data_IF_742680634125
#
_entry.id   IF_742680634125
#
_cell.length_a   1.000
_cell.length_b   1.000
_cell.length_c   1.000
_cell.angle_alpha   90.00
_cell.angle_beta   90.00
_cell.angle_gamma   90.00
#
_symmetry.space_group_name_H-M   'P 1'
#
loop_
_entity.id
_entity.type
_entity.pdbx_description
1 polymer ?
#
# COMPACT_ATOMS: atom_id res chain seq x y z
N UNK A 1 7.26 28.95 -22.63
CA UNK A 1 5.94 28.54 -22.94
C UNK A 1 5.23 29.22 -22.36
N UNK A 2 3.76 29.39 -23.13
CA UNK A 2 2.94 30.37 -23.05
C UNK A 2 1.94 30.07 -22.21
N UNK A 3 1.70 30.71 -21.05
CA UNK A 3 0.16 29.94 -20.67
C UNK A 3 -0.92 29.50 -21.07
N UNK A 4 -1.40 29.95 -22.37
CA UNK A 4 -2.05 29.09 -23.17
C UNK A 4 -2.00 27.62 -23.67
N UNK A 5 -0.54 27.57 -23.83
CA UNK A 5 -0.09 26.20 -24.01
C UNK A 5 -0.03 25.12 -22.76
N UNK A 6 0.58 26.22 -21.45
CA UNK A 6 -0.14 25.19 -20.43
C UNK A 6 -1.25 24.72 -19.90
N UNK A 7 -2.28 26.11 -19.99
CA UNK A 7 -3.96 25.46 -20.12
C UNK A 7 -4.25 24.07 -21.02
N UNK A 8 -3.91 23.90 -21.89
CA UNK A 8 -4.47 23.30 -23.12
C UNK A 8 -3.93 21.99 -22.87
N UNK A 9 -2.43 21.85 -22.41
CA UNK A 9 -1.67 20.62 -21.78
C UNK A 9 -2.31 20.24 -20.32
N UNK A 10 -3.04 20.86 -19.82
CA UNK A 10 -3.58 20.66 -18.16
C UNK A 10 -5.30 20.37 -18.61
N UNK A 11 -5.57 20.68 -19.73
CA UNK A 11 -6.89 20.02 -19.94
C UNK A 11 -7.02 18.71 -20.72
N UNK A 12 -6.07 18.28 -21.76
CA UNK A 12 -5.81 17.11 -22.28
C UNK A 12 -5.43 16.31 -21.23
N UNK A 13 -4.20 16.32 -20.19
CA UNK A 13 -4.23 15.93 -18.74
C UNK A 13 -4.97 15.39 -17.98
N UNK A 14 -5.92 16.35 -17.52
CA UNK A 14 -7.29 16.34 -17.49
C UNK A 14 -8.13 15.52 -17.46
N UNK A 15 -8.54 15.49 -18.87
CA UNK A 15 -9.46 14.71 -19.75
C UNK A 15 -8.88 13.27 -19.81
N UNK A 16 -7.86 12.89 -19.85
CA UNK A 16 -6.92 11.65 -20.08
C UNK A 16 -7.19 10.75 -18.89
N UNK A 17 -6.86 11.60 -17.50
CA UNK A 17 -6.93 10.89 -15.81
C UNK A 17 -8.83 10.58 -16.08
N UNK A 18 -9.29 11.89 -16.50
CA UNK A 18 -11.03 11.04 -16.23
C UNK A 18 -10.99 9.82 -16.42
N UNK A 19 -10.50 9.34 -18.11
CA UNK A 19 -11.31 8.79 -18.72
C UNK A 19 -10.58 7.02 -17.94
N UNK A 20 -9.36 7.40 -17.73
CA UNK A 20 -8.51 6.39 -16.73
C UNK A 20 -9.45 6.04 -15.67
N UNK A 21 -9.39 6.97 -14.75
CA UNK A 21 -10.02 6.96 -13.55
C UNK A 21 -10.99 6.36 -13.14
N UNK A 22 -12.23 6.37 -14.31
CA UNK A 22 -13.79 5.78 -14.94
C UNK A 22 -13.55 4.25 -15.32
N UNK A 23 -12.63 4.22 -16.66
CA UNK A 23 -12.03 2.76 -16.65
C UNK A 23 -11.56 1.80 -15.64
N UNK A 24 -10.62 2.31 -14.42
CA UNK A 24 -10.06 1.51 -13.24
C UNK A 24 -11.12 1.49 -12.33
N UNK A 25 -12.16 2.64 -11.57
CA UNK A 25 -13.07 2.21 -11.31
C UNK A 25 -13.70 1.14 -11.26
N UNK A 26 -14.45 1.02 -12.90
CA UNK A 26 -15.21 0.00 -13.37
C UNK A 26 -14.16 -1.55 -13.32
N UNK A 27 -13.32 -1.60 -14.02
CA UNK A 27 -12.24 -2.57 -14.00
C UNK A 27 -12.57 -3.07 -12.04
N UNK A 28 -12.31 -2.14 -11.21
CA UNK A 28 -11.82 -2.62 -9.49
C UNK A 28 -13.78 -3.12 -9.13
N UNK A 29 -14.64 -2.49 -9.82
CA UNK A 29 -15.90 -2.66 -8.77
C UNK A 29 -16.10 -4.18 -9.99
N UNK A 30 -16.05 -4.47 -10.97
CA UNK A 30 -16.19 -5.56 -11.72
C UNK A 30 -15.42 -6.86 -11.22
N UNK A 31 -13.87 -6.58 -11.42
CA UNK A 31 -12.81 -7.60 -11.13
C UNK A 31 -12.34 -8.04 -10.14
N UNK A 32 -11.74 -6.65 -9.39
CA UNK A 32 -10.69 -6.29 -8.32
C UNK A 32 -11.56 -6.64 -6.84
N UNK A 33 -12.67 -5.87 -6.80
CA UNK A 33 -13.02 -5.84 -5.64
C UNK A 33 -14.11 -7.45 -5.45
N UNK A 34 -14.43 -7.73 -6.45
CA UNK A 34 -15.20 -9.48 -5.76
C UNK A 34 -13.64 -10.45 -6.06
N UNK A 35 -12.62 -10.52 -6.48
CA UNK A 35 -11.54 -11.20 -6.01
C UNK A 35 -11.00 -10.76 -4.60
N UNK A 36 -10.95 -9.45 -4.68
CA UNK A 36 -10.59 -9.66 -2.76
C UNK A 36 -11.19 -10.08 -2.03
N UNK A 37 -12.49 -9.84 -2.19
CA UNK A 37 -13.68 -10.42 -1.41
C UNK A 37 -13.38 -11.70 -1.38
N UNK A 38 -13.61 -12.62 -2.40
CA UNK A 38 -12.91 -14.13 -2.13
C UNK A 38 -11.73 -14.62 -2.07
N UNK A 39 -10.59 -14.24 -1.92
CA UNK A 39 -9.65 -14.22 -1.37
C UNK A 39 -9.39 -13.90 -0.11
N UNK A 40 -10.13 -12.46 0.24
CA UNK A 40 -10.00 -12.75 1.75
C UNK A 40 -10.60 -13.73 2.42
N UNK A 41 -11.76 -13.99 2.03
CA UNK A 41 -12.91 -15.20 2.48
C UNK A 41 -11.97 -16.25 2.58
N UNK A 42 -11.44 -16.67 1.53
CA UNK A 42 -10.23 -17.73 1.50
C UNK A 42 -9.35 -17.72 2.63
N UNK A 43 -8.45 -16.71 2.87
CA UNK A 43 -7.39 -16.44 3.59
C UNK A 43 -8.13 -16.61 5.54
N UNK A 44 -8.85 -16.41 5.42
CA UNK A 44 -9.96 -16.48 6.67
C UNK A 44 -10.71 -17.55 6.91
N UNK A 45 -10.95 -18.69 6.07
CA UNK A 45 -11.42 -20.00 6.31
C UNK A 45 -10.09 -20.44 6.55
N UNK A 46 -9.00 -20.67 5.73
CA UNK A 46 -7.65 -21.13 6.35
C UNK A 46 -6.94 -20.77 7.22
N UNK A 47 -7.15 -19.50 8.23
CA UNK A 47 -6.91 -19.24 9.24
C UNK A 47 -8.07 -20.25 10.23
N UNK A 48 -8.89 -20.54 10.02
CA UNK A 48 -9.87 -20.96 10.66
C UNK A 48 -9.38 -22.24 10.70
N UNK A 49 -9.52 -22.62 9.56
CA UNK A 49 -9.19 -24.71 9.51
C UNK A 49 -7.81 -24.89 10.19
N UNK A 50 -6.84 -24.06 10.07
CA UNK A 50 -5.62 -24.17 10.76
C UNK A 50 -5.65 -24.00 12.69
N UNK A 51 -6.28 -23.33 13.22
CA UNK A 51 -7.05 -23.37 14.87
C UNK A 51 -8.23 -24.99 14.91
N UNK A 52 -8.38 -25.23 13.84
CA UNK A 52 -9.04 -26.39 13.79
C UNK A 52 -8.33 -27.85 13.36
N UNK A 53 -7.19 -27.57 14.14
CA UNK A 53 -6.14 -28.81 13.27
C UNK A 53 -6.06 -28.98 11.95
N UNK A 54 -6.25 -28.59 11.27
CA UNK A 54 -5.56 -29.06 9.33
C UNK A 54 -4.43 -28.64 9.33
N UNK A 55 -3.43 -29.29 8.84
CA UNK A 55 -2.32 -29.24 9.19
C UNK A 55 -1.68 -28.47 7.61
N UNK A 56 -1.42 -27.32 7.77
CA UNK A 56 -1.00 -26.98 6.77
C UNK A 56 0.20 -27.28 5.37
N UNK A 57 0.76 -28.35 6.10
CA UNK A 57 1.37 -29.61 4.85
C UNK A 57 0.70 -29.96 4.15
N UNK A 58 -0.91 -29.99 4.11
CA UNK A 58 -1.60 -30.93 3.13
C UNK A 58 -1.68 -29.91 2.01
N UNK A 59 -1.05 -28.81 1.94
CA UNK A 59 -1.32 -27.49 1.08
C UNK A 59 0.18 -27.59 0.21
N UNK A 60 1.16 -28.33 0.71
CA UNK A 60 2.10 -28.19 0.10
C UNK A 60 2.28 -29.31 -1.37
N UNK A 61 3.31 -29.06 -2.31
CA UNK A 61 3.44 -30.14 -3.54
C UNK A 61 2.29 -29.98 -4.75
N UNK A 62 2.56 -31.49 -4.74
CA UNK A 62 1.83 -31.33 -6.42
C UNK A 62 0.44 -31.85 -5.72
N UNK A 63 0.64 -32.65 -4.75
CA UNK A 63 -1.04 -33.09 -4.28
C UNK A 63 -1.53 -32.40 -3.17
N UNK A 64 -1.19 -30.98 -3.48
CA UNK A 64 -2.10 -29.81 -2.87
C UNK A 64 -3.83 -29.83 -3.30
N UNK A 65 -4.80 -30.20 -2.58
CA UNK A 65 -6.31 -29.79 -2.57
C UNK A 65 -6.37 -28.59 -3.51
N UNK A 66 -6.12 -27.64 -3.54
CA UNK A 66 -6.16 -26.74 -4.15
C UNK A 66 -5.55 -26.27 -5.74
N UNK A 67 -5.06 -26.90 -6.29
CA UNK A 67 -5.07 -27.43 -7.28
C UNK A 67 -6.08 -27.48 -8.39
N UNK A 68 -6.55 -26.80 -9.27
CA UNK A 68 -7.86 -26.35 -10.41
C UNK A 68 -7.57 -26.74 -11.58
N UNK A 69 -7.22 -28.09 -12.13
CA UNK A 69 -6.65 -27.95 -13.82
C UNK A 69 -7.56 -27.87 -14.56
N UNK A 70 -8.90 -27.47 -14.41
CA UNK A 70 -9.76 -26.97 -15.72
C UNK A 70 -9.70 -25.63 -15.51
N UNK A 71 -9.27 -24.82 -14.54
CA UNK A 71 -8.43 -23.24 -14.10
C UNK A 71 -7.53 -23.01 -14.55
N UNK A 72 -6.76 -24.02 -14.86
CA UNK A 72 -5.01 -23.71 -14.57
C UNK A 72 -4.55 -23.33 -13.82
N UNK A 73 -5.10 -23.46 -12.44
CA UNK A 73 -4.55 -22.55 -11.26
C UNK A 73 -4.35 -23.51 -10.06
N UNK A 74 -3.35 -22.81 -9.16
CA UNK A 74 -2.41 -23.54 -8.15
C UNK A 74 -2.57 -22.74 -6.97
N UNK A 75 -3.64 -22.72 -6.06
CA UNK A 75 -3.38 -21.87 -4.70
C UNK A 75 -2.50 -22.25 -4.08
N UNK A 76 -1.34 -21.64 -3.66
CA UNK A 76 0.25 -21.80 -2.79
C UNK A 76 -0.27 -21.12 -1.80
N UNK A 77 -0.45 -21.99 -0.60
CA UNK A 77 -0.58 -21.49 0.68
C UNK A 77 1.19 -21.40 1.56
N UNK A 78 1.45 -20.54 1.70
CA UNK A 78 2.88 -19.83 2.83
C UNK A 78 2.41 -19.26 3.95
N UNK A 79 2.25 -20.01 4.94
CA UNK A 79 2.40 -19.67 6.44
C UNK A 79 3.24 -18.71 7.11
N UNK A 80 3.07 -17.66 7.16
CA UNK A 80 4.30 -16.42 7.66
C UNK A 80 4.36 -16.64 9.03
N UNK A 81 5.40 -17.63 9.08
CA UNK A 81 5.77 -17.76 10.37
C UNK A 81 6.28 -16.29 11.09
N UNK A 82 5.95 -16.45 12.07
CA UNK A 82 6.78 -15.22 13.39
C UNK A 82 7.81 -16.18 14.31
N UNK A 83 8.52 -16.02 14.89
CA UNK A 83 8.81 -16.39 16.00
C UNK A 83 8.37 -16.32 17.23
N UNK A 84 8.42 -17.44 18.31
CA UNK A 84 8.06 -17.38 19.13
C UNK A 84 8.69 -16.37 20.38
N UNK A 85 7.93 -15.42 20.91
CA UNK A 85 8.57 -14.47 21.68
C UNK A 85 9.90 -14.69 22.29
N UNK A 86 11.19 -14.13 22.48
CA UNK A 86 12.34 -13.84 22.04
C UNK A 86 12.46 -12.11 22.65
N UNK A 87 13.46 -12.76 24.09
CA UNK A 87 13.97 -11.77 24.85
C UNK A 87 14.93 -10.37 24.06
N UNK A 88 15.96 -11.41 23.13
CA UNK A 88 16.73 -10.44 22.09
C UNK A 88 15.78 -9.06 21.16
N UNK A 89 14.46 -9.87 20.76
CA UNK A 89 13.51 -9.57 19.52
C UNK A 89 13.44 -8.56 20.08
N UNK A 90 12.72 -8.82 21.72
CA UNK A 90 12.13 -7.31 22.50
C UNK A 90 12.97 -6.37 22.66
N UNK A 91 13.92 -6.19 22.91
CA UNK A 91 14.90 -5.70 23.31
C UNK A 91 15.50 -4.68 21.86
N UNK A 92 15.63 -5.34 20.90
CA UNK A 92 15.64 -4.42 19.53
C UNK A 92 14.56 -3.80 19.23
N UNK A 93 13.22 -4.36 19.11
CA UNK A 93 12.12 -3.70 18.81
C UNK A 93 11.86 -2.11 19.89
N UNK A 94 12.28 -2.63 21.17
CA UNK A 94 12.09 -1.61 21.85
C UNK A 94 13.04 -0.37 21.61
N UNK A 95 14.59 -0.89 20.83
CA UNK A 95 15.61 0.39 20.41
C UNK A 95 15.05 1.07 19.26
N UNK A 96 14.43 -0.15 18.42
CA UNK A 96 13.77 0.56 17.46
C UNK A 96 13.20 1.81 17.82
N UNK A 97 11.74 1.50 18.40
CA UNK A 97 10.59 2.34 18.75
C UNK A 97 11.30 3.44 19.37
N UNK A 98 12.85 3.35 20.54
CA UNK A 98 13.16 4.76 20.57
C UNK A 98 13.90 5.48 19.43
N UNK A 99 14.58 5.02 18.40
CA UNK A 99 15.09 5.37 17.57
C UNK A 99 14.06 6.34 17.00
N UNK A 100 13.48 5.73 16.61
CA UNK A 100 11.32 6.06 15.76
C UNK A 100 11.35 7.75 16.65
N UNK A 101 11.18 7.34 18.20
CA UNK A 101 10.87 8.61 18.62
C UNK A 101 11.96 9.57 18.87
N UNK A 102 12.61 9.60 18.72
CA UNK A 102 14.31 10.26 18.56
C UNK A 102 13.84 10.77 17.37
N UNK A 103 13.85 10.07 16.14
CA UNK A 103 13.74 10.64 14.66
C UNK A 103 12.47 11.58 14.49
N UNK A 104 11.13 10.86 15.01
CA UNK A 104 10.08 11.98 15.09
C UNK A 104 10.21 13.44 15.75
N UNK A 105 11.26 13.59 17.06
CA UNK A 105 11.38 15.14 17.43
C UNK A 105 12.59 15.58 16.51
N UNK A 106 13.60 15.14 16.02
CA UNK A 106 14.54 15.73 15.11
C UNK A 106 13.58 15.97 14.24
N UNK A 107 12.55 15.28 13.18
CA UNK A 107 11.58 15.56 12.12
C UNK A 107 10.81 17.22 12.44
N UNK A 108 10.44 17.00 13.83
CA UNK A 108 9.60 17.98 14.48
C UNK A 108 10.40 19.33 14.35
N UNK A 109 11.80 19.27 14.75
CA UNK A 109 12.66 20.21 15.40
C UNK A 109 12.85 20.96 13.51
N UNK A 110 13.20 20.28 12.54
CA UNK A 110 13.33 20.75 10.99
C UNK A 110 12.04 21.61 10.50
N UNK A 111 11.13 20.77 11.04
CA UNK A 111 9.86 21.80 10.51
C UNK A 111 9.42 22.80 10.97
N UNK A 112 10.14 22.63 12.49
CA UNK A 112 10.24 24.44 13.44
C UNK A 112 10.96 25.49 12.65
N UNK A 113 12.61 24.69 12.61
CA UNK A 113 13.24 25.60 11.52
C UNK A 113 12.89 26.50 10.21
N UNK A 114 12.02 25.37 9.39
CA UNK A 114 11.51 25.68 7.87
C UNK A 114 10.39 26.83 8.29
N UNK A 115 9.79 26.59 9.10
CA UNK A 115 8.65 27.76 9.17
C UNK A 115 9.59 28.68 9.88
N UNK A 116 10.62 29.20 11.13
CA UNK A 116 10.74 30.54 11.01
C UNK A 116 11.64 30.86 9.59
N UNK A 117 12.51 29.94 8.74
CA UNK A 117 12.73 30.37 7.84
C UNK A 117 11.74 31.05 7.03
N UNK A 118 10.48 30.94 6.84
CA UNK A 118 9.07 31.48 6.23
C UNK A 118 9.11 32.94 6.56
N UNK A 119 8.97 32.81 7.92
CA UNK A 119 8.57 34.06 8.87
C UNK A 119 9.90 35.20 8.31
N UNK A 120 11.23 34.63 8.27
CA UNK A 120 11.98 35.86 8.08
C UNK A 120 12.66 35.87 6.35
N UNK A 121 11.89 35.73 5.56
CA UNK A 121 12.09 36.47 4.15
C UNK A 121 12.91 35.54 3.59
N UNK A 122 13.03 34.31 3.62
CA UNK A 122 13.98 33.13 3.47
C UNK A 122 14.24 32.75 2.07
N UNK A 123 14.82 33.35 1.04
CA UNK A 123 14.37 32.56 -0.51
C UNK A 123 14.14 31.01 -0.44
N UNK A 124 13.04 30.68 -0.92
CA UNK A 124 12.30 29.17 -1.30
C UNK A 124 12.65 28.71 -2.89
N UNK A 125 13.07 28.50 -3.18
CA UNK A 125 13.09 27.51 -4.55
C UNK A 125 12.34 26.45 -4.71
N UNK A 126 11.44 26.62 -5.67
CA UNK A 126 10.45 25.49 -5.93
C UNK A 126 11.71 24.62 -6.66
N UNK A 127 11.43 23.43 -5.82
CA UNK A 127 12.61 21.90 -6.23
C UNK A 127 11.53 21.16 -7.04
N UNK A 128 10.25 21.09 -6.72
CA UNK A 128 9.41 20.20 -7.35
C UNK A 128 8.18 20.86 -7.34
N UNK A 129 6.83 20.49 -8.85
CA UNK A 129 5.90 20.29 -8.49
C UNK A 129 5.12 19.37 -8.77
N UNK A 130 3.72 18.90 -8.11
CA UNK A 130 2.91 17.84 -8.05
C UNK A 130 1.54 18.05 -8.36
N UNK A 131 1.11 17.67 -9.39
CA UNK A 131 -0.01 17.18 -10.12
C UNK A 131 -0.99 16.41 -8.88
N UNK A 132 -2.31 17.09 -8.72
CA UNK A 132 -3.03 16.27 -8.08
C UNK A 132 -4.04 16.56 -8.69
N UNK A 133 -5.51 15.27 -8.79
CA UNK A 133 -6.48 15.26 -9.96
C UNK A 133 -7.78 14.75 -8.76
N UNK A 134 -8.76 15.60 -8.90
CA UNK A 134 -9.92 15.26 -8.27
C UNK A 134 -11.33 15.50 -8.54
N UNK A 135 -12.30 14.73 -8.74
CA UNK A 135 -13.59 14.91 -9.16
C UNK A 135 -13.95 16.08 -8.40
N UNK A 136 -14.66 16.87 -9.14
CA UNK A 136 -15.40 18.19 -8.47
C UNK A 136 -16.67 17.54 -8.41
N UNK A 137 -17.33 17.86 -7.01
CA UNK A 137 -18.70 17.41 -6.82
C UNK A 137 -19.53 18.46 -6.96
#
# INVERSE_FOLDING_TARGET
MKLSELIKRGHDTALKWSECDEALVAVNETFGEPYESARKALHNDLLVATSREVPLDTFKGDNNPLRFEDLKVLVVVKPSLVPAPDKKLENIDTRIERLEQELKLARTERKSIIEKLKIKDHEFVISQISTQFRHIK
#
